data_IF_428867493726
#
_entry.id   IF_428867493726
#
_cell.length_a   1.000
_cell.length_b   1.000
_cell.length_c   1.000
_cell.angle_alpha   90.00
_cell.angle_beta   90.00
_cell.angle_gamma   90.00
#
_symmetry.space_group_name_H-M   'P 1'
#
loop_
_entity.id
_entity.type
_entity.pdbx_description
1 polymer ?
#
# COMPACT_ATOMS: atom_id res chain seq x y z
N UNK A 1 16.14 8.49 -15.58
CA UNK A 1 16.00 8.27 -14.05
C UNK A 1 16.43 6.62 -14.57
N UNK A 2 16.84 6.75 -13.19
CA UNK A 2 17.59 5.13 -12.67
C UNK A 2 16.65 4.13 -12.91
N UNK A 3 15.30 4.36 -12.41
CA UNK A 3 14.83 3.04 -12.20
C UNK A 3 14.11 2.58 -13.82
N UNK A 4 13.52 3.77 -14.66
CA UNK A 4 13.31 3.36 -16.06
C UNK A 4 15.06 2.83 -16.54
N UNK A 5 15.87 3.24 -16.25
CA UNK A 5 16.98 2.51 -17.27
C UNK A 5 17.20 1.12 -16.49
N UNK A 6 17.18 0.78 -15.15
CA UNK A 6 17.14 -0.66 -14.56
C UNK A 6 16.11 -1.42 -15.30
N UNK A 7 14.76 -0.59 -15.64
CA UNK A 7 13.99 -2.07 -15.89
C UNK A 7 14.32 -1.74 -17.67
N UNK A 8 14.53 -1.05 -18.47
CA UNK A 8 14.73 -1.57 -19.71
C UNK A 8 15.96 -2.24 -19.86
N UNK A 9 17.33 -2.13 -18.78
CA UNK A 9 18.20 -3.37 -18.98
C UNK A 9 17.88 -4.42 -18.28
N UNK A 10 16.87 -4.76 -17.30
CA UNK A 10 16.62 -5.86 -16.89
C UNK A 10 16.24 -7.45 -17.74
N UNK A 11 16.86 -8.05 -17.35
CA UNK A 11 15.81 -9.78 -18.49
C UNK A 11 14.46 -10.03 -17.77
N UNK A 12 14.05 -9.65 -17.03
CA UNK A 12 13.07 -9.99 -16.45
C UNK A 12 12.12 -9.35 -17.55
N UNK A 13 11.17 -10.25 -18.23
CA UNK A 13 9.73 -9.48 -18.96
C UNK A 13 8.45 -9.77 -18.43
N UNK A 14 8.53 -10.26 -17.26
CA UNK A 14 7.60 -9.73 -16.76
C UNK A 14 7.43 -8.35 -16.12
N UNK A 15 8.36 -8.43 -15.30
CA UNK A 15 8.76 -7.34 -14.96
C UNK A 15 8.91 -6.07 -15.86
N UNK A 16 9.16 -5.69 -17.02
CA UNK A 16 8.60 -5.06 -18.20
C UNK A 16 7.86 -5.04 -18.05
N UNK A 17 6.63 -6.02 -18.11
CA UNK A 17 5.39 -5.58 -18.77
C UNK A 17 4.57 -4.77 -17.62
N UNK A 18 4.92 -5.32 -16.14
CA UNK A 18 4.39 -4.95 -15.38
C UNK A 18 4.65 -3.58 -14.90
N UNK A 19 5.38 -3.31 -15.08
CA UNK A 19 6.03 -1.96 -15.20
C UNK A 19 5.63 -0.84 -16.25
N UNK A 20 5.69 -1.35 -17.32
CA UNK A 20 4.90 -0.71 -18.92
C UNK A 20 3.41 -0.20 -18.29
N UNK A 21 2.62 -1.20 -17.87
CA UNK A 21 1.51 -1.57 -17.45
C UNK A 21 1.05 -0.27 -16.35
N UNK A 22 1.72 -0.31 -15.39
CA UNK A 22 1.58 0.43 -14.34
C UNK A 22 1.97 2.26 -14.88
N UNK A 23 3.31 2.23 -15.24
CA UNK A 23 3.63 3.52 -15.92
C UNK A 23 2.05 4.08 -16.95
N UNK A 24 1.31 3.29 -18.08
CA UNK A 24 0.55 3.35 -18.35
C UNK A 24 -0.47 3.88 -17.85
N UNK A 25 -1.13 3.62 -16.64
CA UNK A 25 -2.19 3.75 -15.16
C UNK A 25 -1.91 5.14 -15.00
N UNK A 26 -0.40 5.72 -14.31
CA UNK A 26 0.05 6.72 -14.08
C UNK A 26 -0.05 7.83 -15.15
N UNK A 27 -0.09 7.72 -16.47
CA UNK A 27 0.04 8.19 -17.67
C UNK A 27 -1.20 8.75 -17.24
N UNK A 28 -2.48 7.80 -17.72
CA UNK A 28 -3.71 8.05 -18.08
C UNK A 28 -4.55 8.71 -16.85
N UNK A 29 -3.88 8.29 -15.36
CA UNK A 29 -4.27 9.83 -14.28
C UNK A 29 -3.82 11.14 -14.58
N UNK A 30 -2.22 11.15 -14.69
CA UNK A 30 -1.80 12.53 -15.27
C UNK A 30 -2.48 13.23 -16.44
N UNK A 31 -2.96 12.69 -17.20
CA UNK A 31 -4.39 13.13 -18.42
C UNK A 31 -5.42 13.49 -17.81
N UNK A 32 -5.81 12.82 -17.31
CA UNK A 32 -6.73 13.10 -16.53
C UNK A 32 -7.21 14.33 -15.94
N UNK A 33 -6.23 14.22 -14.85
CA UNK A 33 -6.19 15.38 -13.53
C UNK A 33 -5.33 15.64 -13.62
N UNK A 34 -5.26 17.69 -13.03
CA UNK A 34 -4.49 18.05 -13.21
C UNK A 34 -3.25 18.26 -11.73
N UNK A 35 -1.95 18.16 -11.86
CA UNK A 35 -0.77 18.13 -10.89
C UNK A 35 -1.48 18.17 -9.49
N UNK A 36 -2.27 19.70 -9.54
CA UNK A 36 -3.15 19.71 -8.22
C UNK A 36 -3.97 18.82 -7.49
N UNK A 37 -4.61 18.05 -8.61
CA UNK A 37 -5.70 17.35 -8.34
C UNK A 37 -5.34 15.71 -7.94
N UNK A 38 -4.16 15.61 -8.29
CA UNK A 38 -3.68 14.58 -7.64
C UNK A 38 -3.01 14.14 -5.95
N UNK A 39 -2.24 12.89 -5.92
CA UNK A 39 -1.73 12.72 -4.19
C UNK A 39 -1.36 11.26 -4.53
N UNK A 40 -0.53 11.42 -3.82
CA UNK A 40 0.19 9.83 -3.73
C UNK A 40 -0.41 9.28 -2.24
N UNK A 41 -0.88 8.59 -1.51
CA UNK A 41 -0.77 7.64 -0.39
C UNK A 41 0.14 6.77 0.10
N UNK A 42 1.18 7.14 1.23
CA UNK A 42 2.66 6.66 1.24
C UNK A 42 2.45 6.34 2.68
N UNK A 43 3.06 5.04 2.85
CA UNK A 43 2.83 5.14 4.26
C UNK A 43 3.82 4.19 4.89
N UNK A 44 5.16 4.17 3.83
CA UNK A 44 6.44 3.27 4.12
C UNK A 44 5.96 1.81 4.40
N UNK A 45 5.47 1.13 3.69
CA UNK A 45 5.39 -0.28 3.41
C UNK A 45 6.11 -0.51 1.96
N UNK A 46 6.45 -1.39 1.92
CA UNK A 46 6.80 -2.01 0.34
C UNK A 46 6.06 -1.72 -0.54
N UNK A 47 4.75 -1.81 -0.71
CA UNK A 47 4.04 -1.74 -2.14
C UNK A 47 3.79 0.24 -2.18
N UNK A 48 3.51 1.04 -1.01
CA UNK A 48 4.01 2.80 -1.37
C UNK A 48 5.23 3.03 -2.12
N UNK A 49 5.94 1.92 -1.70
CA UNK A 49 7.66 2.08 -2.09
C UNK A 49 7.48 2.25 -3.68
N UNK A 50 6.88 0.74 -3.58
CA UNK A 50 7.01 0.84 -5.29
C UNK A 50 6.59 1.67 -6.32
N UNK A 51 4.98 2.23 -5.27
CA UNK A 51 4.44 3.07 -6.12
C UNK A 51 5.09 4.63 -5.89
N UNK A 52 5.92 4.86 -4.97
CA UNK A 52 6.27 6.19 -4.93
C UNK A 52 7.60 6.32 -6.44
N UNK A 53 8.45 5.35 -6.47
CA UNK A 53 9.38 5.08 -7.67
C UNK A 53 8.27 5.31 -8.93
N UNK A 54 7.52 4.15 -9.65
CA UNK A 54 7.00 4.11 -10.78
C UNK A 54 6.05 5.54 -10.95
N UNK A 55 4.95 6.49 -9.63
CA UNK A 55 4.83 7.94 -9.90
C UNK A 55 5.43 8.72 -10.46
N UNK A 56 6.93 8.13 -9.67
CA UNK A 56 7.85 9.73 -10.44
C UNK A 56 8.31 9.40 -11.64
N UNK A 57 8.89 7.90 -11.77
CA UNK A 57 9.30 7.51 -13.05
C UNK A 57 7.93 8.22 -14.50
N UNK A 58 6.61 7.79 -13.68
CA UNK A 58 5.39 8.13 -15.36
C UNK A 58 5.74 9.76 -15.48
N UNK A 59 5.62 10.37 -13.99
CA UNK A 59 5.58 11.92 -14.14
C UNK A 59 6.46 12.50 -15.21
N UNK A 60 8.05 12.09 -14.62
CA UNK A 60 9.16 12.49 -15.61
C UNK A 60 9.01 11.72 -17.04
N UNK A 61 8.20 10.85 -17.56
CA UNK A 61 7.92 10.24 -18.93
C UNK A 61 6.47 11.28 -19.64
N UNK A 62 5.50 11.41 -18.78
CA UNK A 62 5.04 12.19 -18.73
C UNK A 62 5.04 14.01 -19.44
N UNK A 63 5.90 14.62 -18.55
CA UNK A 63 5.81 15.63 -18.34
C UNK A 63 7.48 16.01 -19.63
N UNK A 64 8.15 14.87 -20.22
CA UNK A 64 9.10 14.59 -21.07
C UNK A 64 8.06 14.96 -22.03
N UNK A 65 7.39 13.99 -22.78
CA UNK A 65 6.43 13.93 -23.66
C UNK A 65 5.73 15.41 -23.93
N UNK A 66 5.30 16.27 -22.95
CA UNK A 66 4.82 17.21 -22.94
C UNK A 66 5.44 18.08 -23.35
N UNK A 67 6.62 18.06 -22.96
CA UNK A 67 7.49 19.68 -23.49
C UNK A 67 8.65 19.82 -23.87
N UNK A 68 8.81 18.33 -24.66
CA UNK A 68 9.75 18.28 -25.84
C UNK A 68 9.55 17.21 -26.89
N UNK A 69 8.59 17.41 -27.77
CA UNK A 69 7.91 16.71 -28.90
C UNK A 69 8.80 16.05 -29.58
N UNK A 70 9.94 17.27 -29.59
CA UNK A 70 11.57 17.04 -30.23
C UNK A 70 12.51 16.39 -29.44
N UNK A 71 12.61 15.79 -28.49
CA UNK A 71 13.52 14.76 -27.87
C UNK A 71 14.58 15.79 -27.38
N UNK A 72 14.45 17.28 -27.10
CA UNK A 72 15.71 17.56 -26.39
C UNK A 72 15.18 17.80 -24.90
N UNK A 73 16.14 17.12 -23.80
CA UNK A 73 15.30 17.20 -22.85
C UNK A 73 16.68 18.26 -22.05
N UNK A 74 15.75 20.14 -21.59
CA UNK A 74 16.78 20.74 -21.65
C UNK A 74 17.55 20.16 -19.65
N UNK A 75 18.35 20.41 -19.65
CA UNK A 75 19.03 20.18 -18.03
C UNK A 75 18.59 20.38 -17.26
N UNK A 76 17.25 21.19 -17.28
CA UNK A 76 16.26 21.16 -16.26
C UNK A 76 15.96 20.11 -15.16
N UNK A 77 16.52 20.54 -14.19
CA UNK A 77 15.95 19.29 -12.65
C UNK A 77 14.56 19.41 -12.38
N UNK A 78 13.95 18.09 -12.98
CA UNK A 78 12.32 17.71 -13.15
C UNK A 78 11.93 17.70 -11.10
N UNK A 79 11.25 18.66 -10.82
CA UNK A 79 11.35 18.10 -9.36
C UNK A 79 9.75 17.18 -9.23
N UNK A 80 9.64 16.46 -8.02
CA UNK A 80 8.53 15.79 -8.06
C UNK A 80 6.91 16.62 -7.47
N UNK A 81 6.18 16.94 -7.89
CA UNK A 81 5.51 18.18 -7.55
C UNK A 81 3.94 17.75 -6.43
N UNK A 82 4.18 16.15 -7.02
CA UNK A 82 2.99 15.36 -6.31
C UNK A 82 2.62 15.48 -5.03
N UNK A 83 1.71 15.62 -4.56
CA UNK A 83 1.41 15.93 -2.92
C UNK A 83 1.42 14.62 -2.55
N UNK A 84 1.91 14.38 -1.15
CA UNK A 84 1.80 13.31 -0.61
C UNK A 84 1.60 12.73 0.34
N UNK A 85 0.32 11.97 0.81
CA UNK A 85 -0.54 12.06 2.05
C UNK A 85 0.10 10.90 3.35
N UNK A 86 0.49 11.29 4.14
CA UNK A 86 0.82 10.05 5.25
C UNK A 86 0.18 9.90 6.63
N UNK A 87 -0.25 9.27 6.98
CA UNK A 87 -1.68 8.67 8.04
C UNK A 87 -0.70 7.84 8.71
N UNK A 88 -0.13 9.34 9.95
CA UNK A 88 0.90 8.92 11.18
C UNK A 88 0.11 8.25 12.59
N UNK A 89 -0.09 6.82 12.50
CA UNK A 89 -0.39 6.13 13.78
C UNK A 89 0.52 6.17 14.82
N UNK A 90 0.33 6.65 16.50
CA UNK A 90 0.92 6.19 17.48
C UNK A 90 1.40 4.86 17.44
N UNK A 91 0.67 3.82 16.62
CA UNK A 91 0.95 2.29 16.85
C UNK A 91 1.50 1.80 15.58
N UNK A 92 2.17 3.04 14.87
CA UNK A 92 3.41 2.53 13.47
C UNK A 92 4.52 2.08 14.20
N UNK A 93 5.60 0.76 13.71
CA UNK A 93 7.04 0.95 13.79
C UNK A 93 7.45 2.32 13.79
N UNK A 94 8.75 2.41 14.80
CA UNK A 94 9.27 3.49 14.41
C UNK A 94 10.09 3.43 13.05
N UNK A 95 10.44 2.26 12.86
CA UNK A 95 11.33 2.38 11.67
C UNK A 95 10.47 2.46 10.74
N UNK A 96 9.10 2.20 10.47
CA UNK A 96 8.01 2.19 8.81
C UNK A 96 7.99 4.04 9.20
N UNK A 97 8.06 4.64 10.11
CA UNK A 97 8.00 6.64 10.53
C UNK A 97 9.58 6.91 9.91
N UNK A 98 10.51 6.27 10.88
CA UNK A 98 11.93 6.89 10.43
C UNK A 98 12.61 6.72 9.04
N UNK A 99 11.57 5.39 8.07
CA UNK A 99 11.96 5.16 6.50
C UNK A 99 11.26 6.22 5.74
N UNK A 100 9.64 6.64 6.29
CA UNK A 100 8.82 7.56 6.00
C UNK A 100 9.20 9.16 5.36
N UNK A 101 9.60 9.59 6.83
CA UNK A 101 10.35 10.61 6.92
C UNK A 101 12.03 10.88 5.85
N UNK A 102 12.73 9.55 6.11
CA UNK A 102 14.07 9.51 5.03
C UNK A 102 13.57 9.35 3.56
N UNK A 103 12.22 9.03 2.95
CA UNK A 103 12.39 8.98 1.94
C UNK A 103 11.60 10.62 1.70
N UNK A 104 10.93 10.75 2.31
CA UNK A 104 10.53 12.56 1.85
C UNK A 104 11.36 13.56 1.93
N UNK A 105 12.12 13.33 2.85
CA UNK A 105 13.62 14.14 2.54
C UNK A 105 14.12 13.95 1.22
N UNK A 106 14.67 12.78 1.09
CA UNK A 106 15.63 12.10 0.13
C UNK A 106 14.88 12.32 -1.38
N UNK A 107 13.41 12.79 -1.57
CA UNK A 107 12.55 13.21 -2.93
C UNK A 107 12.26 14.05 -2.84
N UNK A 108 12.63 15.09 -1.57
CA UNK A 108 11.65 16.63 -1.47
C UNK A 108 10.65 15.90 -1.40
N UNK A 109 9.31 15.27 -0.88
CA UNK A 109 8.30 15.23 -1.40
C UNK A 109 7.35 15.99 -0.56
N UNK A 110 6.53 16.85 -0.97
CA UNK A 110 5.30 17.69 -0.15
C UNK A 110 4.07 17.18 0.41
N UNK A 111 5.01 16.67 1.86
CA UNK A 111 4.00 15.79 2.53
C UNK A 111 3.07 16.06 3.51
N UNK A 112 1.66 15.87 3.84
CA UNK A 112 0.98 16.16 4.78
C UNK A 112 0.82 14.64 5.72
N UNK A 113 1.29 15.18 6.71
CA UNK A 113 1.27 14.22 7.76
C UNK A 113 -0.22 14.62 8.70
N UNK A 114 -0.85 13.47 8.42
CA UNK A 114 -2.00 13.66 9.43
C UNK A 114 -2.48 12.44 10.34
N UNK A 115 -2.44 12.83 11.76
CA UNK A 115 -2.69 12.28 12.93
C UNK A 115 -3.99 12.89 13.85
N UNK A 116 -5.17 12.67 12.37
CA UNK A 116 -6.52 12.07 12.52
C UNK A 116 -6.99 10.56 12.37
N UNK A 117 -8.51 10.23 12.82
CA UNK A 117 -8.65 9.13 12.26
C UNK A 117 -8.91 9.27 10.81
N UNK A 118 -8.80 8.08 9.85
CA UNK A 118 -8.95 8.11 8.12
C UNK A 118 -9.63 9.10 8.04
N UNK A 119 -10.76 8.79 8.08
CA UNK A 119 -11.82 9.14 7.39
C UNK A 119 -12.28 10.79 7.55
N UNK A 120 -12.04 11.22 9.13
CA UNK A 120 -11.97 12.88 9.38
C UNK A 120 -10.74 13.38 8.63
N UNK A 121 -9.46 12.79 8.45
CA UNK A 121 -7.97 13.20 8.45
C UNK A 121 -8.20 13.37 6.53
N UNK A 122 -8.99 12.43 6.43
CA UNK A 122 -9.38 12.99 4.73
C UNK A 122 -10.67 13.74 4.05
N UNK A 123 -11.17 13.63 5.12
CA UNK A 123 -12.26 14.73 4.93
C UNK A 123 -11.80 16.18 4.94
N UNK A 124 -11.10 16.07 5.87
CA UNK A 124 -10.49 17.80 6.04
C UNK A 124 -9.21 17.75 5.04
N UNK A 125 -8.73 17.10 4.57
CA UNK A 125 -7.74 16.84 3.71
C UNK A 125 -8.24 17.31 2.35
N UNK A 126 -9.29 16.76 1.89
CA UNK A 126 -10.27 17.12 0.62
C UNK A 126 -10.88 18.50 0.41
N UNK A 127 -11.54 18.75 1.82
CA UNK A 127 -11.72 20.32 1.69
C UNK A 127 -11.13 21.41 1.57
N UNK A 128 -9.75 20.87 2.10
CA UNK A 128 -8.88 21.92 1.76
C UNK A 128 -8.02 22.00 0.82
N UNK A 129 -7.89 21.34 -0.04
CA UNK A 129 -7.39 21.23 -1.27
C UNK A 129 -7.78 20.54 -2.77
N UNK A 130 -7.75 20.40 -3.48
CA UNK A 130 -8.87 20.21 -3.97
C UNK A 130 -8.20 18.67 -5.12
N UNK A 131 -8.29 17.86 -4.28
CA UNK A 131 -7.60 16.38 -4.08
C UNK A 131 -8.87 15.83 -5.01
N UNK A 132 -8.51 15.28 -6.05
CA UNK A 132 -9.61 14.40 -6.69
C UNK A 132 -9.36 13.00 -7.03
N UNK A 133 -8.19 12.91 -6.63
CA UNK A 133 -7.33 11.46 -7.27
C UNK A 133 -6.26 10.71 -6.37
N UNK A 134 -6.34 9.84 -5.81
CA UNK A 134 -5.39 9.41 -5.15
C UNK A 134 -4.70 7.87 -5.65
N UNK A 135 -3.16 8.22 -5.86
CA UNK A 135 -2.67 6.81 -6.24
C UNK A 135 -2.12 5.92 -4.76
N UNK A 136 -2.76 4.95 -5.06
CA UNK A 136 -2.46 3.60 -3.67
C UNK A 136 -1.70 2.82 -4.16
N UNK A 137 -0.93 1.96 -3.31
CA UNK A 137 -0.10 0.74 -3.50
C UNK A 137 -1.34 -0.51 -3.21
N UNK A 138 -2.30 -0.49 -3.41
CA UNK A 138 -3.54 -1.21 -3.30
C UNK A 138 -2.89 -2.78 -4.64
N UNK A 139 -3.11 -4.11 -4.19
CA UNK A 139 -2.65 -5.51 -4.85
C UNK A 139 -4.25 -6.12 -4.55
N UNK A 140 -4.74 -6.98 -5.69
CA UNK A 140 -5.63 -7.98 -6.10
C UNK A 140 -4.73 -9.16 -4.73
N UNK A 141 -5.94 -9.39 -3.83
CA UNK A 141 -5.43 -10.57 -2.53
C UNK A 141 -5.66 -9.34 -1.42
N UNK A 142 -5.28 -8.29 -1.49
CA UNK A 142 -5.35 -6.95 0.05
C UNK A 142 -6.57 -7.15 0.43
N UNK A 143 -7.18 -7.08 1.60
CA UNK A 143 -8.56 -7.10 2.06
C UNK A 143 -9.72 -5.99 1.55
N UNK A 144 -8.46 -4.97 1.26
CA UNK A 144 -9.48 -3.66 0.50
C UNK A 144 -9.51 -3.67 -1.21
N UNK A 145 -8.62 -4.69 -1.43
CA UNK A 145 -9.00 -4.43 -2.99
C UNK A 145 -10.23 -5.41 -3.83
N UNK A 146 -11.66 -5.78 -2.70
CA UNK A 146 -12.32 -6.47 -3.23
C UNK A 146 -13.29 -5.65 -4.31
N UNK A 147 -13.36 -6.03 -5.43
CA UNK A 147 -14.09 -4.87 -6.57
C UNK A 147 -13.52 -3.73 -7.06
N UNK A 148 -12.13 -3.74 -6.56
CA UNK A 148 -11.82 -2.78 -6.85
C UNK A 148 -10.70 -2.58 -8.80
N UNK A 149 -10.59 -1.96 -9.36
CA UNK A 149 -10.46 -1.66 -10.76
C UNK A 149 -8.89 -0.62 -10.55
N UNK A 150 -8.24 -0.55 -11.62
CA UNK A 150 -7.13 0.40 -11.77
C UNK A 150 -7.76 1.88 -11.34
N UNK A 151 -9.25 2.34 -11.83
CA UNK A 151 -9.78 3.57 -11.23
C UNK A 151 -10.98 3.04 -11.09
N UNK A 152 -11.04 3.36 -9.46
CA UNK A 152 -11.78 2.63 -8.94
C UNK A 152 -12.11 4.03 -7.74
N UNK A 153 -13.99 4.54 -7.87
CA UNK A 153 -14.63 5.34 -6.81
C UNK A 153 -14.33 4.94 -5.55
N UNK A 154 -14.36 6.41 -4.04
CA UNK A 154 -14.63 6.15 -3.52
C UNK A 154 -15.25 5.02 -2.52
N UNK A 155 -15.63 4.61 -1.57
CA UNK A 155 -16.98 3.44 -1.41
C UNK A 155 -18.15 5.00 -0.79
N UNK A 156 -18.66 4.05 -0.74
CA UNK A 156 -20.04 5.08 -0.17
C UNK A 156 -19.98 5.18 1.31
N UNK A 157 -20.22 6.18 1.77
CA UNK A 157 -20.30 7.10 3.02
C UNK A 157 -18.57 7.43 3.16
N UNK A 158 -17.68 7.46 2.11
CA UNK A 158 -16.02 8.19 2.56
C UNK A 158 -16.48 9.76 1.53
N UNK A 159 -15.52 10.52 1.66
CA UNK A 159 -15.26 11.84 0.90
C UNK A 159 -15.36 10.88 -0.24
N UNK A 160 -15.76 11.97 -1.72
CA UNK A 160 -15.06 11.38 -2.76
C UNK A 160 -13.95 12.32 -3.58
N UNK A 161 -13.46 10.88 -3.85
CA UNK A 161 -12.50 10.84 -4.66
C UNK A 161 -12.07 9.70 -5.38
N UNK A 162 -10.89 9.75 -6.12
CA UNK A 162 -10.80 8.29 -7.29
C UNK A 162 -9.31 7.63 -6.97
N UNK A 163 -9.68 6.61 -6.75
CA UNK A 163 -8.48 5.74 -6.32
C UNK A 163 -8.24 5.62 -7.96
N UNK A 164 -6.73 5.40 -7.58
CA UNK A 164 -5.58 5.14 -9.33
C UNK A 164 -4.91 4.22 -8.18
N UNK A 165 -5.01 2.87 -9.23
CA UNK A 165 -4.31 1.52 -8.16
C UNK A 165 -3.28 1.04 -9.76
N UNK A 166 -2.76 1.53 -9.83
CA UNK A 166 -1.19 1.16 -10.78
C UNK A 166 -0.54 -0.24 -10.72
N UNK A 167 -0.79 -0.64 -9.19
CA UNK A 167 0.24 -1.91 -9.18
C UNK A 167 -0.99 -2.91 -8.81
N UNK A 168 -2.37 -2.85 -8.96
CA UNK A 168 -3.29 -3.54 -8.80
C UNK A 168 -3.19 -4.97 -9.02
N UNK A 169 -2.61 -5.49 -10.33
CA UNK A 169 -2.52 -6.31 -10.65
C UNK A 169 -0.77 -7.73 -9.92
N UNK A 170 -0.14 -6.21 -9.53
CA UNK A 170 1.34 -7.28 -9.06
C UNK A 170 1.30 -7.94 -7.88
N UNK A 171 1.65 -9.06 -8.03
CA UNK A 171 1.72 -9.95 -7.06
C UNK A 171 3.00 -9.46 -6.06
N UNK A 172 3.33 -10.30 -4.78
CA UNK A 172 4.59 -10.07 -3.80
C UNK A 172 5.84 -10.28 -4.95
N UNK A 173 5.87 -11.12 -5.40
CA UNK A 173 6.98 -11.38 -6.43
C UNK A 173 7.03 -10.21 -7.22
N UNK A 174 6.22 -9.77 -7.54
CA UNK A 174 6.36 -8.58 -8.61
C UNK A 174 7.29 -7.43 -8.02
N UNK A 175 6.36 -7.30 -7.01
CA UNK A 175 7.08 -6.00 -5.77
C UNK A 175 8.83 -6.23 -5.27
N UNK A 176 8.63 -7.66 -5.29
CA UNK A 176 10.46 -7.77 -4.70
C UNK A 176 11.41 -7.89 -6.01
N UNK A 177 10.85 -8.48 -7.04
CA UNK A 177 11.07 -8.12 -8.47
C UNK A 177 11.87 -6.22 -8.67
N UNK A 178 10.74 -5.87 -8.46
CA UNK A 178 10.94 -3.99 -8.49
C UNK A 178 12.08 -3.56 -7.78
N UNK A 179 11.73 -3.75 -6.35
CA UNK A 179 12.59 -3.34 -5.24
C UNK A 179 14.40 -3.53 -5.79
N UNK A 180 14.65 -4.66 -5.70
CA UNK A 180 15.71 -5.42 -5.56
C UNK A 180 16.14 -5.32 -7.66
N UNK A 181 15.89 -5.15 -8.33
CA UNK A 181 16.18 -4.55 -9.70
C UNK A 181 16.50 -3.39 -9.60
N UNK A 182 15.79 -2.40 -9.35
CA UNK A 182 16.55 -1.33 -9.42
C UNK A 182 17.04 -0.74 -7.91
N UNK A 183 17.21 -1.45 -6.96
CA UNK A 183 18.14 -1.13 -6.00
C UNK A 183 17.12 -0.23 -5.07
N UNK A 184 15.95 -0.22 -4.87
CA UNK A 184 15.52 0.87 -4.51
C UNK A 184 15.56 0.45 -3.07
N UNK A 185 15.75 1.53 -2.18
CA UNK A 185 15.94 1.62 -0.35
C UNK A 185 14.08 1.08 0.13
N UNK A 186 14.07 0.30 1.24
CA UNK A 186 12.98 0.05 1.35
C UNK A 186 13.15 -0.41 3.17
N UNK A 187 12.01 -0.49 3.95
CA UNK A 187 12.06 -0.57 5.37
C UNK A 187 13.28 -1.49 5.74
N UNK A 188 13.72 -1.20 7.00
CA UNK A 188 14.34 -2.72 7.51
C UNK A 188 13.21 -3.58 8.00
N UNK A 189 12.57 -3.17 8.52
CA UNK A 189 12.02 -4.04 9.25
C UNK A 189 11.64 -5.40 7.63
N UNK A 190 11.90 -5.67 6.85
CA UNK A 190 11.73 -6.43 5.61
C UNK A 190 12.80 -7.11 5.73
N UNK A 191 14.11 -6.99 5.96
CA UNK A 191 15.49 -7.55 6.19
C UNK A 191 15.41 -7.97 7.64
N UNK A 192 14.50 -8.06 8.74
CA UNK A 192 14.14 -8.86 9.81
C UNK A 192 12.90 -9.98 9.85
N UNK A 193 12.51 -9.96 8.80
CA UNK A 193 11.12 -10.97 8.20
C UNK A 193 10.01 -10.92 8.49
N UNK A 194 9.50 -9.16 8.52
CA UNK A 194 8.47 -8.43 8.06
C UNK A 194 8.05 -9.07 7.10
N UNK A 195 6.82 -9.35 6.51
CA UNK A 195 6.53 -9.69 4.94
C UNK A 195 5.27 -8.83 5.11
N UNK A 196 4.36 -8.41 5.91
CA UNK A 196 3.61 -7.36 5.70
C UNK A 196 3.17 -6.22 6.90
N UNK A 197 3.56 -5.23 6.53
CA UNK A 197 3.71 -4.66 8.12
C UNK A 197 2.50 -3.75 7.97
N UNK A 198 1.90 -3.98 9.57
CA UNK A 198 0.93 -3.10 10.21
C UNK A 198 1.48 -2.55 11.99
N UNK A 199 0.24 -2.64 12.77
CA UNK A 199 0.51 -1.93 13.92
C UNK A 199 2.00 -2.83 14.54
N UNK A 200 2.26 -2.02 15.78
CA UNK A 200 3.22 -2.62 16.43
C UNK A 200 2.54 -3.67 17.26
N UNK A 201 1.04 -3.80 17.50
CA UNK A 201 -0.04 -4.92 18.37
C UNK A 201 -0.04 -5.78 17.28
N UNK A 202 0.05 -5.52 16.28
CA UNK A 202 -0.91 -6.67 15.44
C UNK A 202 0.22 -7.14 14.47
N UNK A 203 1.75 -7.50 14.13
CA UNK A 203 2.43 -7.28 13.19
C UNK A 203 3.51 -8.44 13.91
N UNK A 204 4.15 -9.64 13.80
CA UNK A 204 5.52 -9.87 13.87
C UNK A 204 5.97 -10.27 12.57
N UNK A 205 7.23 -10.97 12.83
CA UNK A 205 7.89 -11.86 11.61
C UNK A 205 7.37 -12.86 11.29
N UNK A 206 7.54 -13.20 10.16
CA UNK A 206 6.60 -14.09 9.34
C UNK A 206 7.41 -15.56 9.72
N UNK A 207 6.88 -16.09 10.56
CA UNK A 207 7.64 -17.73 10.96
C UNK A 207 8.07 -18.22 9.42
N UNK A 208 7.80 -18.61 8.47
CA UNK A 208 8.20 -19.13 7.50
C UNK A 208 9.51 -18.52 7.43
N UNK A 209 10.00 -17.84 7.66
CA UNK A 209 11.18 -17.06 7.23
C UNK A 209 12.07 -17.51 8.70
N UNK A 210 11.60 -18.08 9.85
CA UNK A 210 12.51 -17.95 10.75
C UNK A 210 13.76 -19.14 10.46
N UNK A 211 15.28 -19.00 11.09
CA UNK A 211 15.97 -20.02 10.54
C UNK A 211 16.12 -20.31 12.09
N UNK A 212 15.95 -20.34 12.81
CA UNK A 212 16.22 -21.37 14.25
C UNK A 212 15.62 -22.65 14.13
N UNK A 213 16.42 -23.78 14.27
CA UNK A 213 16.15 -24.79 14.26
C UNK A 213 16.82 -25.26 16.14
N UNK A 214 17.08 -23.83 16.88
CA UNK A 214 17.40 -24.11 18.45
C UNK A 214 16.78 -23.46 18.99
N UNK A 215 17.10 -24.37 20.36
CA UNK A 215 15.83 -23.62 21.65
C UNK A 215 16.81 -22.96 22.38
N UNK A 216 17.49 -21.98 21.74
CA UNK A 216 17.89 -20.82 22.28
C UNK A 216 17.80 -19.87 21.94
N UNK A 217 16.99 -18.77 22.66
CA UNK A 217 16.55 -17.38 22.65
C UNK A 217 16.88 -16.43 21.47
N UNK A 218 17.57 -16.44 20.41
CA UNK A 218 17.39 -15.55 19.43
C UNK A 218 17.06 -15.70 17.75
N UNK A 219 16.01 -15.92 17.59
CA UNK A 219 15.62 -16.14 16.48
C UNK A 219 15.71 -15.21 15.22
N UNK A 220 16.53 -15.89 14.64
CA UNK A 220 16.95 -15.21 13.03
C UNK A 220 15.87 -15.19 12.47
N UNK A 221 15.87 -14.34 11.54
CA UNK A 221 14.67 -14.39 10.37
C UNK A 221 15.35 -13.98 8.66
N UNK A 222 14.79 -15.01 7.68
CA UNK A 222 15.68 -14.46 6.75
C UNK A 222 14.73 -12.89 5.96
N UNK A 223 15.27 -12.28 5.43
CA UNK A 223 14.78 -11.49 4.58
C UNK A 223 13.32 -11.61 3.71
N UNK A 224 12.28 -10.40 4.16
CA UNK A 224 10.76 -11.16 3.13
C UNK A 224 11.16 -11.42 2.13
N UNK A 225 11.91 -10.85 1.03
CA UNK A 225 11.69 -11.10 -0.44
C UNK A 225 12.56 -12.90 -0.50
N UNK A 226 13.02 -13.46 0.62
CA UNK A 226 12.71 -14.80 0.79
C UNK A 226 11.75 -15.63 0.86
N UNK A 227 10.63 -15.00 1.14
CA UNK A 227 9.24 -15.59 1.06
C UNK A 227 8.86 -16.64 0.00
N UNK A 228 8.60 -17.97 -0.13
CA UNK A 228 8.66 -18.60 -1.27
C UNK A 228 7.19 -18.97 -1.86
N UNK A 229 6.51 -18.61 -0.90
CA UNK A 229 4.49 -18.34 -1.00
C UNK A 229 4.41 -16.55 -0.87
N UNK A 230 4.30 -15.70 -1.59
CA UNK A 230 3.91 -14.72 -1.60
C UNK A 230 2.35 -14.62 -1.12
N UNK A 231 1.76 -15.43 -1.37
CA UNK A 231 -0.03 -15.82 -0.95
C UNK A 231 0.22 -15.40 0.97
N UNK A 232 1.25 -16.13 1.24
CA UNK A 232 1.53 -16.21 3.03
C UNK A 232 2.37 -14.84 3.26
N UNK A 233 2.23 -14.00 2.25
CA UNK A 233 2.80 -12.72 3.11
C UNK A 233 2.60 -12.21 3.94
N UNK A 234 0.82 -12.09 4.50
CA UNK A 234 0.07 -11.42 6.08
C UNK A 234 0.11 -12.96 6.91
N UNK A 235 0.93 -13.75 6.87
CA UNK A 235 1.12 -14.83 7.62
C UNK A 235 1.54 -14.18 9.12
N UNK A 236 2.30 -13.33 9.27
CA UNK A 236 2.85 -12.59 10.51
C UNK A 236 1.70 -11.47 11.57
N UNK A 237 0.47 -11.47 10.12
CA UNK A 237 -0.38 -10.12 11.32
C UNK A 237 -1.30 -11.16 11.99
N UNK A 238 -1.58 -10.82 13.21
CA UNK A 238 -2.05 -11.32 14.28
C UNK A 238 -3.94 -11.28 14.30
N UNK A 239 -4.68 -12.18 13.80
CA UNK A 239 -6.33 -11.39 13.98
C UNK A 239 -6.05 -11.36 15.22
N UNK A 240 -6.93 -10.08 15.40
CA UNK A 240 -7.21 -9.50 17.08
C UNK A 240 -8.66 -10.68 17.06
N UNK A 241 -8.96 -12.01 18.17
CA UNK A 241 -10.04 -12.95 18.34
C UNK A 241 -10.60 -11.15 19.14
N UNK A 242 -11.59 -11.23 18.72
CA UNK A 242 -12.42 -10.33 19.70
C UNK A 242 -12.84 -11.75 20.99
N UNK A 243 -12.16 -11.21 21.94
CA UNK A 243 -12.81 -12.21 23.14
C UNK A 243 -14.61 -12.06 23.31
N UNK A 244 -15.25 -12.53 22.76
CA UNK A 244 -17.11 -12.86 22.97
C UNK A 244 -17.06 -13.34 24.04
N UNK A 245 -17.01 -12.80 25.50
CA UNK A 245 -17.01 -13.26 27.53
C UNK A 245 -18.33 -14.40 26.55
N UNK A 246 -18.14 -15.66 26.58
CA UNK A 246 -18.78 -16.85 26.86
C UNK A 246 -19.71 -16.31 28.11
N UNK A 247 -20.85 -15.78 28.60
CA UNK A 247 -21.97 -16.56 29.69
C UNK A 247 -22.49 -17.49 29.82
N UNK A 248 -21.59 -18.74 30.19
CA UNK A 248 -22.70 -19.56 30.40
C UNK A 248 -23.63 -19.35 30.88
N UNK A 249 -24.95 -20.32 29.85
CA UNK A 249 -26.36 -20.27 30.03
C UNK A 249 -26.35 -21.47 30.41
N UNK A 250 -26.70 -22.01 31.59
CA UNK A 250 -27.55 -23.39 31.94
C UNK A 250 -28.44 -24.23 30.90
N UNK A 251 -28.47 -25.28 30.45
CA UNK A 251 -29.53 -25.24 29.75
C UNK A 251 -31.02 -25.73 30.31
N UNK A 252 -32.37 -25.09 29.66
CA UNK A 252 -33.36 -25.25 30.02
C UNK A 252 -33.96 -25.94 28.66
N UNK A 253 -34.54 -27.20 28.81
CA UNK A 253 -35.71 -27.81 27.82
C UNK A 253 -36.82 -26.70 26.88
N UNK A 254 -36.99 -26.57 26.15
CA UNK A 254 -38.53 -27.22 25.47
C UNK A 254 -38.91 -26.20 24.33
N UNK A 255 -39.15 -27.14 23.29
CA UNK A 255 -40.06 -27.53 22.69
C UNK A 255 -40.55 -26.36 21.16
N UNK A 256 -40.79 -26.65 19.76
CA UNK A 256 -41.52 -26.34 19.26
C UNK A 256 -41.27 -25.08 17.67
N UNK A 257 -40.87 -25.59 16.57
CA UNK A 257 -41.32 -25.08 15.50
C UNK A 257 -41.59 -23.68 15.08
N UNK A 258 -40.65 -23.29 14.16
CA UNK A 258 -41.30 -22.04 13.46
C UNK A 258 -40.38 -21.66 12.38
N UNK A 259 -40.85 -21.37 10.94
CA UNK A 259 -39.74 -21.08 9.92
C UNK A 259 -39.65 -19.93 9.49
N UNK A 260 -38.87 -19.78 8.49
CA UNK A 260 -38.67 -18.41 7.62
C UNK A 260 -38.38 -17.62 8.22
N UNK A 261 -37.16 -16.86 8.46
CA UNK A 261 -36.39 -15.96 7.60
C UNK A 261 -34.99 -14.95 8.24
N UNK A 262 -33.93 -15.58 7.58
CA UNK A 262 -32.87 -15.52 7.73
C UNK A 262 -31.89 -14.91 6.83
N UNK A 263 -31.92 -13.84 6.42
CA UNK A 263 -31.38 -12.98 5.53
C UNK A 263 -31.18 -11.52 5.77
N UNK A 264 -31.88 -11.35 6.80
CA UNK A 264 -31.05 -9.56 7.17
C UNK A 264 -30.31 -9.85 8.22
N UNK A 265 -29.51 -9.65 8.34
CA UNK A 265 -28.11 -8.94 9.31
C UNK A 265 -26.81 -9.29 8.99
N UNK A 266 -25.88 -9.53 7.51
CA UNK A 266 -24.49 -9.24 7.58
C UNK A 266 -24.42 -8.27 6.51
N UNK A 267 -24.66 -6.95 7.38
CA UNK A 267 -23.54 -5.86 7.25
C UNK A 267 -23.28 -4.81 8.11
N UNK A 268 -22.48 -5.35 9.21
CA UNK A 268 -21.67 -4.59 9.77
C UNK A 268 -20.60 -5.43 10.71
N UNK A 269 -19.51 -5.27 9.73
CA UNK A 269 -18.36 -5.19 11.05
C UNK A 269 -16.98 -4.95 9.45
N UNK A 270 -16.93 -3.65 8.85
CA UNK A 270 -15.68 -3.00 8.40
C UNK A 270 -15.05 -2.56 9.65
N UNK A 271 -14.00 -3.96 10.02
CA UNK A 271 -12.90 -3.82 10.87
C UNK A 271 -12.09 -2.89 9.93
N UNK A 272 -11.69 -1.76 10.49
CA UNK A 272 -10.82 -0.68 10.01
C UNK A 272 -9.45 -1.51 10.73
N UNK A 273 -8.94 -2.13 10.01
CA UNK A 273 -7.23 -2.76 9.81
C UNK A 273 -6.38 -1.20 9.68
N UNK A 274 -5.93 -0.40 10.80
CA UNK A 274 -4.93 0.50 10.69
C UNK A 274 -3.80 -0.53 10.57
N UNK A 275 -2.81 0.23 9.43
CA UNK A 275 -1.58 -0.31 9.25
C UNK A 275 -2.04 -2.08 7.91
N UNK A 276 -1.19 -0.95 6.60
CA UNK A 276 -1.37 -1.61 5.45
C UNK A 276 -2.63 -1.33 5.13
N UNK A 277 -2.34 -0.11 3.68
CA UNK A 277 -3.18 -0.26 2.81
C UNK A 277 -4.74 -0.09 2.65
N UNK A 278 -5.11 1.01 3.69
CA UNK A 278 -6.87 2.11 3.34
C UNK A 278 -6.25 3.12 2.85
N UNK A 279 -6.88 3.11 1.78
CA UNK A 279 -7.61 3.94 1.08
C UNK A 279 -8.40 3.43 0.47
#
# INVERSE_FOLDING_TARGET
>A
MEVDKAIRECDDRRLKTKYNNAIHVIKRALALYSIQEVALSFNGGKDSTVLLHLLRAGYYLHEAERCHPNGDLGNGEITFPVRTIYFESPSAFTEINSFTYEMAANYNLQMDIIRLDFKSGLESLLKANPIRAIFLGVRIGDPTAVGQEQFSPSSPGWPPFMRVNPILDWSYRDVWAFLLTCKVQYCSLYDQGYTSIGSIHDTVPNALLCTAHSTNCNEKFRPAYLLSDGRLERAGRVKKYSSTVSKQVSPINNGFKGEDSCWKNMLTASVIAVGDEIL
#
